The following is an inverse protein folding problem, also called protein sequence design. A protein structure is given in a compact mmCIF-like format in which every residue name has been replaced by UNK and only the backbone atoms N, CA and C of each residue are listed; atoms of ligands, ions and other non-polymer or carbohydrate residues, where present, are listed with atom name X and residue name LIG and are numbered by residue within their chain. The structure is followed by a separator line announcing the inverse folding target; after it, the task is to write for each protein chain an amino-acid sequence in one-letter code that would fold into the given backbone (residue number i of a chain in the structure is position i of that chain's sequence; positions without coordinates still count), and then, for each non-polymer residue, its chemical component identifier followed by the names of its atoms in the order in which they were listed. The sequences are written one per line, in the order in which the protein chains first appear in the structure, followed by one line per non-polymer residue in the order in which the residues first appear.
data_IF_479499486393
#
_entry.id   IF_479499486393
#
_cell.length_a   1.000
_cell.length_b   1.000
_cell.length_c   1.000
_cell.angle_alpha   90.00
_cell.angle_beta   90.00
_cell.angle_gamma   90.00
#
_symmetry.space_group_name_H-M   'P 1'
#
loop_
_entity.id
_entity.type
_entity.pdbx_description
1 polymer ?
#
# COMPACT_ATOMS: atom_id res chain seq x y z
N UNK A 1 12.29 -8.63 9.53
CA UNK A 1 12.85 -9.50 8.32
C UNK A 1 13.22 -8.06 7.28
N UNK A 2 12.23 -8.05 6.50
CA UNK A 2 12.31 -7.42 5.21
C UNK A 2 12.91 -6.28 4.91
N UNK A 3 12.33 -4.91 6.34
CA UNK A 3 12.45 -3.77 6.90
C UNK A 3 14.64 -4.08 6.75
N UNK A 4 15.20 -4.66 7.48
CA UNK A 4 16.43 -5.01 7.55
C UNK A 4 17.08 -5.49 6.44
N UNK A 5 16.70 -6.48 5.42
CA UNK A 5 17.03 -6.74 4.18
C UNK A 5 17.38 -5.32 3.05
N UNK A 6 16.38 -4.55 3.03
CA UNK A 6 16.08 -3.55 2.53
C UNK A 6 17.13 -2.66 3.16
N UNK A 7 17.46 -2.22 4.21
CA UNK A 7 18.61 -1.65 4.62
C UNK A 7 19.89 -1.82 4.32
N UNK A 8 19.96 -3.35 4.74
CA UNK A 8 21.67 -4.15 4.25
C UNK A 8 21.68 -3.93 2.84
N UNK A 9 20.49 -4.20 1.96
CA UNK A 9 21.18 -4.26 0.22
C UNK A 9 21.24 -2.79 -0.21
N UNK A 10 20.71 -1.70 0.83
CA UNK A 10 20.83 -0.56 0.40
C UNK A 10 22.41 -0.19 0.99
N UNK A 11 22.36 -0.56 1.97
CA UNK A 11 23.53 -0.08 2.37
C UNK A 11 25.07 -0.48 1.61
N UNK A 12 24.92 -2.14 1.00
CA UNK A 12 25.76 -2.70 0.29
C UNK A 12 25.58 -1.77 -1.14
N UNK A 13 24.07 -1.40 -1.50
CA UNK A 13 24.09 -0.48 -2.90
C UNK A 13 23.54 0.78 -3.27
N UNK A 14 24.33 1.77 -2.89
CA UNK A 14 23.77 2.55 -2.28
C UNK A 14 22.43 3.50 -3.31
N UNK A 15 23.11 3.04 -4.73
CA UNK A 15 22.20 3.07 -6.08
C UNK A 15 21.21 2.72 -6.13
N UNK A 16 20.99 1.46 -5.54
CA UNK A 16 20.17 0.23 -5.95
C UNK A 16 18.73 0.88 -5.06
N UNK A 17 17.80 1.63 -5.30
CA UNK A 17 16.60 1.67 -5.02
C UNK A 17 15.36 0.01 -5.09
N UNK A 18 15.22 -0.75 -4.25
CA UNK A 18 14.69 -1.82 -3.96
C UNK A 18 13.36 -1.69 -3.25
N UNK A 19 12.65 -1.71 -4.60
CA UNK A 19 11.03 -2.24 -3.71
C UNK A 19 11.02 -3.52 -2.83
N UNK A 20 10.67 -3.61 -1.86
CA UNK A 20 10.63 -4.57 -0.85
C UNK A 20 8.62 -4.95 -1.11
N UNK A 21 8.61 -5.96 -1.85
CA UNK A 21 6.74 -6.80 -1.74
C UNK A 21 7.51 -7.68 -0.27
N UNK A 22 6.37 -7.39 0.47
CA UNK A 22 5.87 -8.80 1.61
C UNK A 22 4.75 -9.00 1.42
N UNK A 23 4.82 -11.01 1.06
CA UNK A 23 3.94 -11.17 1.29
C UNK A 23 2.82 -11.66 2.40
N UNK A 24 2.07 -10.76 2.50
CA UNK A 24 1.43 -11.51 3.65
C UNK A 24 0.04 -12.38 3.47
N UNK A 25 0.69 -13.83 4.24
CA UNK A 25 -0.51 -14.70 4.10
C UNK A 25 -1.49 -14.87 4.89
N UNK A 26 -1.63 -14.27 6.16
CA UNK A 26 -2.64 -14.35 7.37
C UNK A 26 -2.20 -12.70 7.87
N UNK A 27 -3.11 -12.45 8.31
CA UNK A 27 -2.95 -11.03 9.47
C UNK A 27 -4.25 -11.20 10.35
N UNK A 28 -3.60 -11.58 11.47
CA UNK A 28 -4.99 -11.86 12.66
C UNK A 28 -5.41 -10.45 13.37
N UNK A 29 -5.21 -9.26 12.72
CA UNK A 29 -5.58 -8.03 12.83
C UNK A 29 -7.01 -7.90 11.83
N UNK A 30 -6.60 -8.01 10.47
CA UNK A 30 -7.87 -8.08 10.06
C UNK A 30 -8.98 -9.29 10.37
N UNK A 31 -8.46 -10.67 10.67
CA UNK A 31 -9.32 -11.69 10.97
C UNK A 31 -10.17 -10.93 12.09
N UNK A 32 -9.26 -10.26 12.98
CA UNK A 32 -10.05 -9.72 14.77
C UNK A 32 -10.95 -8.90 13.73
N UNK A 33 -10.24 -7.79 13.33
CA UNK A 33 -11.83 -6.74 12.94
C UNK A 33 -12.70 -7.13 11.95
N UNK A 34 -12.78 -7.84 11.38
CA UNK A 34 -14.02 -8.70 10.29
C UNK A 34 -14.80 -9.40 11.77
N UNK A 35 -14.11 -9.76 12.86
CA UNK A 35 -14.75 -10.63 13.43
C UNK A 35 -15.74 -10.22 14.58
N UNK A 36 -14.88 -9.19 15.00
CA UNK A 36 -15.27 -7.80 15.90
C UNK A 36 -16.54 -6.66 14.75
N UNK A 37 -16.49 -6.56 13.78
CA UNK A 37 -17.78 -5.90 13.00
C UNK A 37 -18.90 -6.95 12.61
N UNK A 38 -18.40 -8.17 12.81
CA UNK A 38 -20.00 -9.43 13.00
C UNK A 38 -20.35 -9.54 13.77
N UNK A 39 -19.80 -9.09 15.43
CA UNK A 39 -20.28 -9.26 16.39
C UNK A 39 -20.52 -8.38 17.26
N UNK A 40 -19.98 -6.93 16.95
CA UNK A 40 -20.36 -5.31 17.24
C UNK A 40 -19.91 -5.23 18.40
N UNK A 41 -18.39 -5.98 18.91
CA UNK A 41 -17.97 -5.61 20.02
C UNK A 41 -16.37 -6.28 20.08
N UNK A 42 -15.54 -5.61 20.44
CA UNK A 42 -14.10 -6.19 20.59
C UNK A 42 -13.89 -6.92 21.92
N UNK A 43 -14.61 -7.27 23.06
CA UNK A 43 -14.99 -7.69 23.86
C UNK A 43 -15.81 -9.43 23.57
N UNK A 44 -15.14 -10.38 24.26
CA UNK A 44 -15.91 -11.42 24.42
C UNK A 44 -16.09 -12.11 25.62
N UNK A 45 -17.19 -12.83 25.91
CA UNK A 45 -17.40 -13.16 27.03
C UNK A 45 -16.68 -14.73 26.84
N UNK A 46 -16.31 -14.99 28.02
CA UNK A 46 -15.73 -16.64 27.62
C UNK A 46 -16.83 -17.30 27.75
N UNK A 47 -17.62 -17.65 28.67
CA UNK A 47 -18.92 -18.06 28.53
C UNK A 47 -19.47 -18.18 27.89
N UNK A 48 -20.04 -17.15 26.73
CA UNK A 48 -20.55 -16.98 25.53
C UNK A 48 -19.57 -18.10 24.26
N UNK A 49 -18.54 -17.68 24.25
CA UNK A 49 -17.63 -18.81 23.51
C UNK A 49 -17.69 -19.99 24.00
N UNK A 50 -17.30 -20.86 25.12
CA UNK A 50 -17.45 -21.76 25.90
C UNK A 50 -18.92 -22.72 25.17
N UNK A 51 -19.86 -21.70 25.75
CA UNK A 51 -21.47 -22.67 25.09
C UNK A 51 -21.82 -22.34 23.96
N UNK A 52 -21.21 -21.39 22.92
CA UNK A 52 -21.16 -21.72 21.15
C UNK A 52 -20.27 -22.83 20.82
N UNK A 53 -18.83 -23.18 21.45
CA UNK A 53 -18.00 -24.61 21.59
C UNK A 53 -18.86 -25.17 21.29
N UNK A 54 -19.61 -25.64 22.49
CA UNK A 54 -19.89 -26.70 23.38
C UNK A 54 -21.38 -27.08 22.62
N UNK A 55 -21.99 -26.02 22.11
CA UNK A 55 -23.19 -25.99 21.45
C UNK A 55 -22.50 -26.80 19.44
N UNK A 56 -21.84 -26.36 19.20
CA UNK A 56 -21.04 -26.84 17.94
C UNK A 56 -20.62 -28.25 17.90
N UNK A 57 -19.61 -28.37 19.17
CA UNK A 57 -19.38 -29.94 19.51
C UNK A 57 -20.22 -30.98 19.29
N UNK A 58 -21.60 -30.46 20.00
CA UNK A 58 -22.77 -31.19 19.86
C UNK A 58 -23.76 -31.37 18.59
N UNK A 59 -23.53 -30.49 17.41
CA UNK A 59 -23.97 -30.64 16.05
C UNK A 59 -23.22 -32.35 15.46
N UNK A 60 -23.98 -32.88 14.34
CA UNK A 60 -23.56 -33.94 13.61
C UNK A 60 -22.75 -33.35 12.83
N UNK A 61 -21.26 -33.91 12.92
CA UNK A 61 -20.10 -34.25 12.30
C UNK A 61 -20.54 -32.98 10.20
N UNK A 62 -21.23 -33.60 10.01
CA UNK A 62 -22.10 -33.35 8.52
C UNK A 62 -22.19 -32.06 8.68
N UNK A 63 -23.21 -30.99 9.64
CA UNK A 63 -23.51 -29.97 9.76
C UNK A 63 -22.13 -29.04 10.59
N UNK A 64 -21.17 -29.70 11.29
CA UNK A 64 -19.49 -28.86 11.59
C UNK A 64 -19.13 -28.72 10.30
N UNK A 65 -18.82 -29.42 9.48
CA UNK A 65 -18.29 -29.36 8.70
C UNK A 65 -18.77 -28.35 7.39
N UNK A 66 -20.32 -28.30 7.39
CA UNK A 66 -21.37 -27.00 6.42
C UNK A 66 -20.68 -25.82 7.10
N UNK A 67 -20.80 -25.51 8.53
CA UNK A 67 -20.18 -24.53 9.33
C UNK A 67 -19.24 -24.23 9.36
N UNK A 68 -18.10 -24.81 9.46
CA UNK A 68 -16.82 -25.00 9.07
C UNK A 68 -16.19 -24.21 7.87
N UNK A 69 -16.69 -25.12 6.59
CA UNK A 69 -16.69 -24.76 5.23
C UNK A 69 -17.44 -23.62 5.41
N UNK A 70 -18.42 -23.15 5.37
CA UNK A 70 -19.37 -21.51 5.09
C UNK A 70 -18.33 -20.38 6.31
N UNK A 71 -18.45 -20.82 7.54
CA UNK A 71 -17.83 -19.35 8.06
C UNK A 71 -15.94 -19.23 7.87
N UNK A 72 -15.46 -20.49 7.83
CA UNK A 72 -13.85 -20.33 7.45
C UNK A 72 -13.48 -21.03 6.22
N UNK A 73 -13.99 -21.57 5.61
CA UNK A 73 -14.29 -21.53 4.09
C UNK A 73 -13.15 -20.51 2.89
N UNK A 74 -13.79 -19.33 2.92
CA UNK A 74 -13.48 -18.17 2.04
C UNK A 74 -12.20 -17.84 2.72
N UNK A 75 -11.92 -17.82 3.88
CA UNK A 75 -10.28 -17.84 4.39
C UNK A 75 -9.30 -18.84 4.41
N UNK A 76 -9.95 -19.99 4.77
CA UNK A 76 -9.45 -21.17 4.30
C UNK A 76 -8.27 -21.16 3.17
N UNK A 77 -9.45 -21.44 2.20
CA UNK A 77 -9.57 -21.94 0.73
C UNK A 77 -8.54 -20.75 -0.20
N UNK A 78 -8.94 -19.38 0.51
CA UNK A 78 -7.75 -18.36 -0.20
C UNK A 78 -6.21 -18.86 0.60
N UNK A 79 -6.34 -19.07 1.73
CA UNK A 79 -4.84 -19.44 2.26
C UNK A 79 -4.10 -20.78 1.71
N UNK A 80 -5.10 -21.58 1.08
CA UNK A 80 -4.80 -23.11 0.21
C UNK A 80 -4.09 -22.81 -0.66
N UNK A 81 -5.39 -21.68 -1.87
CA UNK A 81 -4.85 -21.28 -2.96
C UNK A 81 -3.45 -20.49 -3.23
N UNK A 82 -3.14 -19.86 -1.91
CA UNK A 82 -1.97 -19.07 -1.72
C UNK A 82 -0.86 -20.02 -1.69
N UNK A 83 -1.03 -20.82 -1.02
CA UNK A 83 0.12 -21.96 -0.50
C UNK A 83 0.29 -22.73 -1.90
N UNK A 84 -0.55 -22.78 -2.83
CA UNK A 84 -0.67 -23.83 -4.16
C UNK A 84 0.25 -23.14 -5.58
N UNK A 85 0.04 -21.52 -5.30
CA UNK A 85 1.00 -20.80 -5.95
C UNK A 85 2.07 -20.11 -5.54
N UNK A 86 2.53 -20.07 -4.33
CA UNK A 86 3.54 -19.29 -3.76
C UNK A 86 4.54 -20.43 -2.95
N UNK A 87 5.75 -20.47 -3.36
CA UNK A 87 6.49 -21.22 -2.42
C UNK A 87 7.16 -20.20 -1.21
N UNK A 88 6.28 -20.01 -0.31
CA UNK A 88 7.18 -19.36 1.00
C UNK A 88 7.60 -19.90 2.15
N UNK A 89 8.53 -19.99 2.81
CA UNK A 89 9.17 -20.11 3.86
C UNK A 89 8.11 -20.27 4.82
N UNK A 90 7.56 -21.59 5.24
CA UNK A 90 6.31 -21.69 6.34
C UNK A 90 6.65 -21.34 7.32
N UNK A 91 8.23 -21.39 7.60
CA UNK A 91 8.74 -20.66 9.14
C UNK A 91 9.00 -19.25 9.58
N UNK A 92 8.54 -18.19 8.33
CA UNK A 92 8.90 -16.83 8.20
C UNK A 92 7.21 -16.30 8.58
N UNK A 93 6.31 -17.25 7.98
CA UNK A 93 4.81 -17.59 8.11
C UNK A 93 4.17 -17.34 9.69
N UNK A 94 4.67 -18.63 10.08
CA UNK A 94 4.64 -18.78 11.19
C UNK A 94 4.99 -18.01 12.53
N UNK A 95 6.39 -17.66 12.25
CA UNK A 95 6.93 -16.61 13.03
C UNK A 95 5.98 -14.78 13.15
N UNK A 96 5.87 -14.87 12.02
CA UNK A 96 4.97 -13.49 11.82
C UNK A 96 3.38 -13.39 12.32
N UNK A 97 2.90 -14.92 12.27
CA UNK A 97 1.75 -15.06 12.96
C UNK A 97 1.97 -14.99 14.51
N UNK A 98 2.71 -15.59 15.07
CA UNK A 98 3.35 -15.43 16.53
C UNK A 98 3.76 -13.89 16.77
N UNK A 99 4.16 -13.60 16.33
CA UNK A 99 4.44 -11.91 16.92
C UNK A 99 3.20 -10.80 16.27
N UNK A 100 2.02 -10.92 15.46
CA UNK A 100 0.84 -10.68 15.87
C UNK A 100 0.03 -11.46 16.79
N UNK A 101 -0.01 -12.71 17.32
CA UNK A 101 -0.38 -13.61 18.63
C UNK A 101 -0.06 -12.75 19.61
N UNK A 102 1.34 -12.29 19.85
CA UNK A 102 1.97 -11.52 20.96
C UNK A 102 0.73 -10.34 21.50
N UNK A 103 0.37 -9.62 20.52
CA UNK A 103 -0.53 -8.41 21.23
C UNK A 103 -1.67 -8.81 21.76
N UNK A 104 -2.66 -10.20 21.69
CA UNK A 104 -3.49 -10.69 22.56
C UNK A 104 -3.50 -10.65 23.88
N UNK A 105 -4.43 -10.91 24.60
CA UNK A 105 -4.32 -10.68 25.99
C UNK A 105 -4.01 -12.22 26.64
N UNK A 106 -3.13 -13.30 26.40
CA UNK A 106 -2.93 -14.48 26.81
C UNK A 106 -3.09 -14.51 28.00
N UNK A 107 -2.68 -13.48 29.19
CA UNK A 107 -2.65 -13.50 30.69
C UNK A 107 -4.28 -13.63 30.95
N UNK A 108 -4.98 -12.82 30.59
CA UNK A 108 -6.76 -12.73 30.75
C UNK A 108 -7.36 -13.88 30.06
N UNK A 109 -6.67 -14.61 29.47
CA UNK A 109 -7.44 -15.33 28.60
C UNK A 109 -6.74 -17.18 29.09
N UNK A 110 -5.67 -17.33 29.67
CA UNK A 110 -5.19 -18.33 30.41
C UNK A 110 -5.78 -18.60 32.06
N UNK A 111 -5.93 -17.27 32.16
CA UNK A 111 -6.94 -17.29 33.56
C UNK A 111 -8.24 -16.99 33.89
N UNK A 112 -8.98 -16.97 32.59
CA UNK A 112 -10.62 -16.97 32.25
C UNK A 112 -11.00 -18.44 32.15
N UNK A 113 -9.97 -19.11 31.68
CA UNK A 113 -9.85 -20.57 31.30
C UNK A 113 -9.45 -21.84 31.81
N UNK A 114 -8.53 -21.13 33.17
CA UNK A 114 -7.96 -22.17 33.95
C UNK A 114 -9.14 -21.86 35.21
N UNK A 115 -9.91 -21.02 35.44
CA UNK A 115 -10.87 -20.63 36.32
C UNK A 115 -12.32 -21.45 36.21
N UNK A 116 -12.18 -21.65 35.13
CA UNK A 116 -13.12 -21.46 33.91
C UNK A 116 -14.45 -20.72 34.32
N UNK A 117 -14.50 -19.42 34.29
CA UNK A 117 -14.93 -18.11 34.63
C UNK A 117 -15.39 -17.93 33.61
N UNK A 118 -17.17 -17.79 33.56
CA UNK A 118 -17.91 -17.45 32.15
C UNK A 118 -17.88 -16.32 32.10
N UNK A 119 -18.02 -15.67 33.08
CA UNK A 119 -18.46 -14.06 33.25
C UNK A 119 -17.03 -13.34 32.66
N UNK A 120 -15.86 -13.90 32.67
CA UNK A 120 -14.45 -13.42 32.07
C UNK A 120 -14.92 -12.48 30.63
N UNK A 121 -14.09 -11.64 30.54
CA UNK A 121 -13.87 -10.97 29.10
C UNK A 121 -12.54 -11.01 28.66
N UNK A 122 -12.49 -11.11 27.28
CA UNK A 122 -11.43 -11.10 27.08
C UNK A 122 -11.21 -10.27 25.66
N UNK A 123 -10.27 -9.11 25.41
CA UNK A 123 -10.52 -8.08 24.64
C UNK A 123 -9.52 -8.51 23.39
N UNK A 124 -10.23 -8.09 22.23
CA UNK A 124 -9.59 -8.24 20.71
C UNK A 124 -8.73 -6.87 20.70
N UNK A 125 -8.89 -5.81 21.19
CA UNK A 125 -8.63 -4.27 21.12
C UNK A 125 -7.15 -4.53 20.33
N UNK A 126 -6.13 -5.08 21.19
CA UNK A 126 -4.42 -5.50 21.43
C UNK A 126 -4.12 -5.78 19.37
N UNK A 127 -5.19 -6.93 19.25
CA UNK A 127 -5.03 -7.66 17.94
C UNK A 127 -5.79 -6.65 17.08
N UNK A 128 -7.16 -6.15 17.14
CA UNK A 128 -7.98 -4.84 15.87
C UNK A 128 -6.77 -3.82 15.97
N UNK A 129 -6.32 -3.61 16.72
CA UNK A 129 -5.37 -1.76 16.63
C UNK A 129 -3.93 -2.42 15.80
N UNK A 130 -3.91 -3.76 15.73
CA UNK A 130 -2.47 -3.53 14.37
C UNK A 130 -2.87 -3.77 13.14
N UNK A 131 -2.58 -3.04 12.32
CA UNK A 131 -2.48 -2.35 10.62
C UNK A 131 -0.92 -3.35 10.65
N UNK A 132 -0.24 -4.30 10.23
CA UNK A 132 0.59 -4.67 9.62
C UNK A 132 0.95 -3.98 8.36
N UNK A 133 0.10 -3.67 7.48
CA UNK A 133 0.23 -3.26 6.39
C UNK A 133 0.23 -1.62 5.97
N UNK A 134 -0.05 -1.21 7.25
CA UNK A 134 0.14 -0.08 7.60
C UNK A 134 1.29 0.51 7.38
N UNK A 135 1.99 -0.39 8.23
CA UNK A 135 3.25 -0.11 9.10
C UNK A 135 4.16 -0.47 7.87
N UNK A 136 3.95 -1.62 7.13
CA UNK A 136 5.01 -1.79 5.79
C UNK A 136 4.78 -0.35 5.28
N UNK A 137 3.73 0.10 5.12
CA UNK A 137 3.91 0.88 3.71
C UNK A 137 4.56 2.48 4.60
N UNK A 138 4.01 2.61 5.60
CA UNK A 138 5.21 3.64 6.35
C UNK A 138 6.42 3.09 6.40
N UNK A 139 7.05 2.30 6.09
CA UNK A 139 8.31 1.80 6.02
C UNK A 139 9.03 1.67 4.70
N UNK A 140 7.90 1.97 3.48
CA UNK A 140 8.18 1.96 2.34
C UNK A 140 8.04 0.49 1.60
N UNK A 141 7.95 -0.86 2.49
CA UNK A 141 7.37 -1.83 1.86
C UNK A 141 5.98 -1.84 1.32
N UNK A 142 6.02 -2.75 -0.11
CA UNK A 142 4.51 -3.32 -0.46
C UNK A 142 4.06 -4.68 -0.05
N UNK A 143 3.19 -4.19 1.10
CA UNK A 143 2.57 -5.39 1.28
C UNK A 143 1.49 -5.81 0.28
N UNK A 144 1.82 -7.31 0.38
CA UNK A 144 0.68 -8.13 -0.92
C UNK A 144 -0.07 -9.00 0.33
N UNK A 145 -1.32 -9.00 0.43
CA UNK A 145 -2.60 -9.23 1.11
C UNK A 145 -2.63 -10.88 0.50
N UNK A 146 -2.26 -11.76 0.21
CA UNK A 146 -2.23 -13.48 -0.55
C UNK A 146 -3.50 -13.81 0.22
N UNK A 147 -4.32 -13.68 1.18
CA UNK A 147 -5.29 -14.18 1.74
C UNK A 147 -6.72 -13.65 1.31
N UNK A 148 -6.45 -12.04 0.58
CA UNK A 148 -7.39 -11.87 -0.23
C UNK A 148 -7.79 -12.50 -1.63
N UNK A 149 -6.67 -12.99 -2.63
CA UNK A 149 -6.74 -13.58 -3.96
C UNK A 149 -7.38 -14.54 -4.03
N UNK A 150 -8.18 -14.85 -4.72
CA UNK A 150 -9.02 -15.85 -5.17
C UNK A 150 -8.44 -16.55 -6.55
N UNK A 151 -8.45 -17.68 -6.66
CA UNK A 151 -8.01 -18.68 -7.84
C UNK A 151 -8.28 -17.55 -9.29
N UNK A 152 -9.24 -16.84 -9.09
CA UNK A 152 -9.23 -16.18 -10.93
C UNK A 152 -8.10 -14.60 -10.82
N UNK A 153 -8.01 -14.63 -9.35
CA UNK A 153 -7.44 -13.47 -9.13
C UNK A 153 -5.73 -14.15 -9.33
N UNK A 154 -5.44 -15.10 -8.56
CA UNK A 154 -3.86 -16.13 -8.74
C UNK A 154 -4.16 -15.82 -10.11
N UNK A 155 -4.97 -16.46 -11.17
CA UNK A 155 -4.62 -16.77 -12.61
C UNK A 155 -4.37 -15.27 -13.35
N UNK A 156 -4.83 -14.40 -13.10
CA UNK A 156 -4.74 -13.02 -13.82
C UNK A 156 -3.21 -12.38 -13.39
N UNK A 157 -2.70 -12.59 -12.11
CA UNK A 157 -2.08 -12.21 -11.94
C UNK A 157 -0.73 -12.66 -12.48
N UNK A 158 -0.66 -14.27 -12.72
CA UNK A 158 0.36 -14.92 -13.37
C UNK A 158 0.57 -15.30 -14.41
N UNK A 159 -0.90 -14.93 -15.24
CA UNK A 159 -0.61 -15.50 -16.49
C UNK A 159 -1.66 -14.47 -17.62
N UNK A 160 -1.88 -13.41 -16.97
CA UNK A 160 -2.22 -12.24 -18.02
C UNK A 160 -1.39 -11.43 -18.34
N UNK A 161 -1.03 -11.05 -19.67
CA UNK A 161 -0.47 -10.18 -20.42
C UNK A 161 -1.07 -8.38 -20.34
N UNK A 162 -2.21 -8.56 -19.43
CA UNK A 162 -3.17 -7.53 -19.57
C UNK A 162 -2.67 -6.74 -18.45
N UNK A 163 -1.42 -5.57 -18.59
CA UNK A 163 -1.04 -4.57 -17.92
C UNK A 163 -2.27 -3.91 -17.38
N UNK A 164 -3.10 -3.74 -17.47
CA UNK A 164 -4.30 -2.78 -17.27
C UNK A 164 -5.32 -3.65 -15.78
N UNK A 165 -5.07 -4.64 -16.48
CA UNK A 165 -6.33 -5.95 -15.83
C UNK A 165 -5.64 -5.94 -14.47
N UNK A 166 -4.06 -6.25 -14.37
CA UNK A 166 -3.38 -6.21 -13.01
C UNK A 166 -3.10 -5.40 -12.67
N UNK A 167 -2.68 -4.03 -13.31
CA UNK A 167 -2.50 -2.78 -11.90
C UNK A 167 -4.31 -2.63 -11.35
N UNK A 168 -5.00 -2.47 -12.18
CA UNK A 168 -6.52 -2.37 -11.87
C UNK A 168 -6.63 -3.23 -10.14
N UNK A 169 -6.20 -4.51 -10.29
CA UNK A 169 -6.35 -5.64 -9.52
C UNK A 169 -5.60 -5.05 -8.26
N UNK A 170 -4.10 -4.98 -8.27
CA UNK A 170 -3.32 -4.72 -7.63
C UNK A 170 -3.30 -3.10 -6.90
N UNK A 171 -3.97 -2.36 -7.24
CA UNK A 171 -5.00 -1.17 -7.12
C UNK A 171 -5.74 -1.08 -6.07
N UNK A 172 -6.38 -2.04 -6.15
CA UNK A 172 -7.95 -2.52 -5.15
C UNK A 172 -7.74 -3.31 -3.87
N UNK A 173 -6.29 -3.88 -3.95
CA UNK A 173 -5.77 -4.15 -3.04
C UNK A 173 -4.73 -3.10 -2.03
N UNK A 174 -4.80 -1.83 -2.42
CA UNK A 174 -3.96 -0.73 -2.27
C UNK A 174 -2.11 -1.03 -2.13
N UNK A 175 -1.96 -2.10 -3.26
CA UNK A 175 -1.03 -2.56 -3.51
C UNK A 175 -0.98 -1.17 -4.94
N UNK A 176 -0.32 0.25 -4.51
CA UNK A 176 0.05 0.94 -5.62
C UNK A 176 1.81 1.05 -6.11
N UNK A 177 2.11 0.64 -7.39
CA UNK A 177 3.27 0.46 -7.42
C UNK A 177 3.47 1.98 -7.53
N UNK A 178 4.99 2.18 -6.39
CA UNK A 178 5.50 3.33 -5.58
C UNK A 178 6.35 3.63 -7.37
N UNK A 179 6.10 4.02 -7.98
CA UNK A 179 7.20 4.28 -8.81
C UNK A 179 7.54 5.85 -8.34
N UNK A 180 8.47 5.99 -7.98
CA UNK A 180 9.49 7.49 -7.57
C UNK A 180 9.57 8.23 -8.75
N UNK A 181 9.36 8.84 -9.47
CA UNK A 181 9.76 9.61 -10.72
C UNK A 181 11.07 10.55 -10.42
N UNK A 182 11.71 10.23 -11.49
CA UNK A 182 13.05 10.99 -11.79
C UNK A 182 12.46 12.39 -11.31
N UNK A 183 13.47 13.56 -10.20
CA UNK A 183 13.23 14.86 -10.30
C UNK A 183 12.64 15.49 -11.43
N UNK A 184 13.33 15.29 -12.55
CA UNK A 184 13.46 15.67 -13.58
C UNK A 184 12.56 15.28 -14.85
N UNK A 185 12.10 13.95 -14.79
CA UNK A 185 10.68 13.54 -15.21
C UNK A 185 9.88 14.26 -14.70
N UNK A 186 9.36 14.05 -13.29
CA UNK A 186 9.08 15.08 -12.27
C UNK A 186 8.54 16.70 -13.13
N UNK A 187 9.72 17.26 -12.77
CA UNK A 187 9.54 18.60 -13.05
C UNK A 187 9.14 18.67 -14.61
N UNK A 188 9.58 18.16 -15.43
CA UNK A 188 9.32 17.97 -16.78
C UNK A 188 7.57 17.37 -16.98
N UNK A 189 7.50 16.79 -16.38
CA UNK A 189 5.69 16.33 -16.49
C UNK A 189 4.72 17.43 -15.51
N UNK A 190 5.20 18.10 -14.64
CA UNK A 190 4.37 19.00 -14.08
C UNK A 190 4.18 20.92 -15.37
N UNK A 191 5.38 20.74 -15.90
CA UNK A 191 5.36 21.59 -17.19
C UNK A 191 4.83 21.43 -18.33
N UNK A 192 4.58 19.85 -19.02
CA UNK A 192 3.33 19.34 -19.57
C UNK A 192 2.25 19.50 -19.54
N UNK A 193 1.57 19.71 -17.92
CA UNK A 193 0.57 19.86 -17.41
C UNK A 193 0.08 21.32 -17.38
N UNK A 194 1.19 22.34 -17.74
CA UNK A 194 0.64 23.85 -17.57
C UNK A 194 1.24 24.27 -16.07
N UNK A 195 2.01 23.62 -15.73
CA UNK A 195 2.39 24.36 -13.90
C UNK A 195 3.98 24.53 -14.59
N UNK A 196 4.01 26.19 -15.09
CA UNK A 196 4.96 26.76 -16.14
C UNK A 196 5.94 27.74 -14.80
N UNK A 197 5.83 28.01 -13.62
CA UNK A 197 6.21 28.61 -12.89
C UNK A 197 7.12 28.15 -12.05
N UNK A 198 8.43 28.53 -11.78
CA UNK A 198 9.67 28.07 -10.92
C UNK A 198 8.58 27.85 -9.66
N UNK A 199 8.04 28.32 -8.84
CA UNK A 199 7.46 28.84 -7.24
C UNK A 199 6.57 27.62 -7.40
N UNK A 200 5.95 27.59 -8.31
CA UNK A 200 4.26 26.59 -8.24
C UNK A 200 5.55 25.49 -8.66
N UNK A 201 6.53 24.92 -9.55
CA UNK A 201 6.87 23.47 -9.78
C UNK A 201 7.77 23.14 -8.35
N UNK A 202 8.23 23.99 -7.87
CA UNK A 202 9.26 23.87 -6.12
C UNK A 202 7.72 23.73 -5.16
N UNK A 203 6.21 24.15 -5.14
CA UNK A 203 5.27 23.53 -4.39
C UNK A 203 5.09 22.27 -4.94
N UNK A 204 4.94 22.21 -6.34
CA UNK A 204 4.25 20.84 -6.59
C UNK A 204 5.64 19.30 -6.12
N UNK A 205 6.66 19.87 -6.55
CA UNK A 205 7.48 18.92 -5.16
C UNK A 205 7.63 18.95 -4.07
N UNK A 206 7.63 19.87 -3.47
CA UNK A 206 7.53 19.59 -2.17
C UNK A 206 6.23 19.01 -1.56
N UNK A 207 4.94 19.16 -2.28
CA UNK A 207 3.75 18.68 -2.24
C UNK A 207 3.75 16.93 -2.33
N UNK A 208 4.81 16.82 -2.85
CA UNK A 208 4.87 15.30 -3.29
C UNK A 208 5.49 14.54 -2.80
N UNK A 209 6.69 15.16 -2.08
CA UNK A 209 7.07 14.41 -0.69
C UNK A 209 6.30 14.52 0.52
N UNK A 210 5.64 15.58 0.96
CA UNK A 210 4.41 15.67 1.81
C UNK A 210 3.20 14.70 1.67
N UNK A 211 3.11 13.85 0.79
CA UNK A 211 1.75 13.16 0.62
C UNK A 211 2.75 12.14 0.58
N UNK A 212 3.59 11.53 0.69
CA UNK A 212 4.93 10.59 1.35
C UNK A 212 5.33 10.14 -0.15
N UNK A 213 5.58 10.49 -1.37
CA UNK A 213 6.27 10.03 -2.60
C UNK A 213 7.73 10.76 -2.39
N UNK A 214 8.52 9.55 -2.65
CA UNK A 214 10.01 9.71 -2.57
C UNK A 214 10.69 9.79 -4.48
N UNK A 215 10.97 11.07 -4.26
CA UNK A 215 11.57 11.81 -5.60
C UNK A 215 12.93 10.82 -5.89
N UNK A 216 12.77 10.72 -7.15
CA UNK A 216 14.23 9.66 -7.78
C UNK A 216 15.43 10.84 -8.04
N UNK A 217 16.70 10.35 -8.00
CA UNK A 217 17.56 10.92 -8.34
C UNK A 217 17.15 11.56 -10.10
N UNK A 218 17.63 12.43 -10.11
CA UNK A 218 17.68 12.88 -11.75
C UNK A 218 18.25 11.96 -12.60
N UNK A 219 17.74 11.59 -13.69
CA UNK A 219 17.99 10.53 -15.10
C UNK A 219 18.53 11.21 -16.20
N UNK A 220 18.26 12.74 -16.41
CA UNK A 220 18.60 13.42 -17.25
C UNK A 220 19.81 14.33 -17.17
N UNK A 221 19.22 14.61 -15.78
CA UNK A 221 19.88 15.96 -15.52
C UNK A 221 20.68 15.64 -14.40
N UNK A 222 21.87 16.40 -13.79
CA UNK A 222 23.25 16.12 -12.88
C UNK A 222 21.84 16.80 -11.17
N UNK A 223 22.42 15.87 -10.47
CA UNK A 223 21.73 16.22 -9.17
C UNK A 223 21.98 17.43 -7.98
N UNK A 224 20.98 18.04 -8.34
CA UNK A 224 21.14 19.62 -7.86
C UNK A 224 20.50 19.53 -6.42
N UNK A 225 19.22 19.19 -6.40
CA UNK A 225 18.61 19.22 -5.35
C UNK A 225 17.70 21.00 -4.86
N UNK A 226 17.71 21.44 -6.01
CA UNK A 226 16.54 22.56 -6.39
C UNK A 226 15.97 22.40 -7.76
N UNK A 227 14.70 22.35 -7.47
CA UNK A 227 14.03 22.40 -9.00
C UNK A 227 14.22 23.07 -9.75
N UNK A 228 14.85 24.19 -9.53
CA UNK A 228 15.05 25.49 -10.35
C UNK A 228 16.37 25.06 -11.31
N UNK A 229 17.10 24.43 -10.71
CA UNK A 229 18.57 24.52 -11.53
C UNK A 229 18.27 23.06 -12.33
N UNK A 230 17.26 22.29 -11.58
CA UNK A 230 16.68 20.90 -12.61
C UNK A 230 16.20 21.57 -14.10
N UNK A 231 15.44 22.51 -13.82
CA UNK A 231 14.36 23.10 -14.88
C UNK A 231 15.73 24.04 -16.08
N UNK A 232 16.74 24.70 -15.40
CA UNK A 232 17.77 25.11 -16.01
C UNK A 232 18.44 24.18 -16.80
N UNK A 233 18.75 23.17 -16.27
CA UNK A 233 19.40 21.86 -16.99
C UNK A 233 18.58 21.35 -17.73
N UNK A 234 17.52 21.39 -17.84
CA UNK A 234 16.32 20.13 -18.79
C UNK A 234 16.25 21.51 -19.72
N UNK A 235 16.34 22.42 -19.82
CA UNK A 235 16.54 23.85 -21.07
C UNK A 235 17.23 24.07 -21.50
N UNK A 236 19.20 23.50 -20.97
CA UNK A 236 19.99 23.82 -21.50
C UNK A 236 20.38 22.24 -22.48
N UNK A 237 19.79 21.75 -22.10
CA UNK A 237 19.58 19.52 -22.86
C UNK A 237 18.40 19.93 -23.92
N UNK A 238 17.84 21.02 -24.06
CA UNK A 238 16.73 21.53 -25.15
C UNK A 238 15.20 20.83 -24.83
N UNK A 239 15.15 19.78 -23.58
CA UNK A 239 13.76 19.42 -23.20
C UNK A 239 12.75 20.41 -22.93
N UNK A 240 13.06 21.81 -22.34
CA UNK A 240 12.51 22.71 -21.90
C UNK A 240 12.27 23.94 -22.54
N UNK A 241 11.60 24.83 -22.88
CA UNK A 241 12.08 25.81 -23.27
C UNK A 241 11.29 26.82 -22.92
N UNK A 242 11.36 28.08 -23.33
CA UNK A 242 10.76 29.70 -22.54
C UNK A 242 9.48 30.45 -23.11
N UNK A 243 8.53 30.11 -22.67
CA UNK A 243 7.30 30.67 -23.52
C UNK A 243 6.96 31.74 -23.09
N UNK A 244 5.94 32.63 -23.62
CA UNK A 244 5.43 34.13 -23.27
C UNK A 244 4.78 33.69 -21.62
N UNK A 245 3.74 32.56 -21.46
CA UNK A 245 3.71 32.46 -20.03
C UNK A 245 4.59 31.53 -19.23
N UNK A 246 5.74 31.54 -19.46
CA UNK A 246 6.58 30.65 -18.58
C UNK A 246 7.23 29.39 -19.15
N UNK A 247 7.75 28.14 -18.38
CA UNK A 247 8.47 27.16 -18.99
C UNK A 247 7.23 26.69 -19.82
N UNK A 248 7.45 25.58 -20.69
CA UNK A 248 6.75 24.96 -21.98
C UNK A 248 7.76 23.84 -22.22
N UNK A 249 6.88 22.77 -22.55
CA UNK A 249 7.72 20.96 -22.93
C UNK A 249 8.36 21.52 -24.42
N UNK A 250 9.93 21.37 -25.09
CA UNK A 250 10.01 21.26 -26.08
C UNK A 250 9.75 20.22 -26.85
N UNK A 251 9.82 19.66 -28.48
CA UNK A 251 9.33 18.92 -29.14
C UNK A 251 10.22 17.68 -28.90
N UNK A 252 11.28 17.85 -28.43
CA UNK A 252 12.59 16.86 -27.30
C UNK A 252 11.74 16.44 -26.23
N UNK A 253 11.67 17.14 -25.83
CA UNK A 253 10.63 17.06 -24.25
C UNK A 253 9.72 15.93 -24.24
N UNK A 254 8.48 16.79 -25.53
CA UNK A 254 7.35 16.13 -25.58
C UNK A 254 7.12 14.41 -26.18
N UNK A 255 8.75 14.26 -27.21
CA UNK A 255 8.77 12.74 -27.48
C UNK A 255 9.33 11.88 -25.86
N UNK A 256 10.20 12.72 -25.33
CA UNK A 256 10.30 11.89 -24.06
C UNK A 256 9.20 11.91 -22.84
N UNK A 257 8.37 12.58 -23.16
CA UNK A 257 7.15 12.57 -22.26
C UNK A 257 6.14 11.31 -23.13
N UNK A 258 6.22 11.57 -24.41
CA UNK A 258 5.18 10.55 -24.83
C UNK A 258 5.74 8.99 -24.59
N UNK A 259 6.63 8.51 -23.83
CA UNK A 259 7.44 7.01 -22.85
C UNK A 259 6.40 7.22 -21.79
N UNK A 260 5.91 8.56 -20.95
CA UNK A 260 6.00 8.36 -19.85
C UNK A 260 4.31 8.59 -19.99
N UNK A 261 3.43 9.20 -20.92
CA UNK A 261 2.22 9.56 -20.67
C UNK A 261 1.18 8.81 -20.76
N UNK A 262 1.25 7.57 -20.89
CA UNK A 262 1.00 6.27 -20.96
C UNK A 262 1.08 5.25 -19.68
N UNK A 263 1.90 5.59 -18.58
CA UNK A 263 2.76 5.25 -17.81
C UNK A 263 1.83 5.54 -15.93
N UNK A 264 1.49 5.12 -15.29
CA UNK A 264 1.21 5.16 -13.94
C UNK A 264 1.44 6.02 -13.14
N UNK A 265 3.04 6.77 -13.62
CA UNK A 265 3.22 8.05 -12.72
C UNK A 265 2.41 9.45 -13.28
N UNK A 266 1.39 9.20 -14.08
CA UNK A 266 0.25 10.19 -14.65
C UNK A 266 -0.76 10.34 -13.45
N UNK A 267 -0.86 9.24 -13.26
CA UNK A 267 -1.96 9.51 -12.30
C UNK A 267 -1.55 10.43 -10.55
N UNK A 268 -0.34 10.20 -10.42
CA UNK A 268 0.61 11.14 -9.29
C UNK A 268 0.18 13.00 -10.35
N UNK A 269 0.41 13.04 -11.02
CA UNK A 269 0.46 14.52 -11.46
C UNK A 269 -0.89 14.78 -11.18
N UNK A 270 -2.16 14.24 -11.70
CA UNK A 270 -2.94 14.96 -12.13
C UNK A 270 -3.67 15.04 -10.12
N UNK A 271 -3.09 14.01 -9.33
CA UNK A 271 -3.39 14.34 -7.53
C UNK A 271 -2.69 15.39 -7.11
N UNK A 272 -1.75 15.66 -7.95
CA UNK A 272 -1.10 17.06 -7.37
C UNK A 272 -1.18 18.31 -7.93
N UNK A 273 -1.65 18.43 -9.01
CA UNK A 273 -2.20 19.32 -9.84
C UNK A 273 -3.54 19.77 -9.11
N UNK A 274 -4.36 19.21 -9.23
CA UNK A 274 -5.85 19.08 -8.46
C UNK A 274 -5.65 19.98 -6.93
N UNK A 275 -4.22 19.84 -5.94
CA UNK A 275 -4.00 20.06 -4.67
C UNK A 275 -3.41 21.83 -5.17
N UNK A 276 -2.40 21.38 -5.91
CA UNK A 276 -2.04 22.87 -6.20
C UNK A 276 -2.28 23.95 -6.91
N UNK A 277 -3.44 23.42 -7.96
CA UNK A 277 -4.47 24.93 -7.97
C UNK A 277 -5.67 25.19 -7.38
N UNK A 278 -6.29 24.37 -6.55
CA UNK A 278 -7.08 24.75 -4.97
C UNK A 278 -6.59 25.91 -4.87
N UNK A 279 -5.26 26.44 -4.62
CA UNK A 279 -4.75 28.14 -3.82
C UNK A 279 -5.07 28.67 -4.99
N UNK A 280 -5.51 28.60 -5.82
CA UNK A 280 -5.88 30.18 -6.90
C UNK A 280 -7.16 29.92 -6.93
N UNK A 281 -8.12 30.54 -6.10
CA UNK A 281 -9.25 31.07 -6.62
C UNK A 281 -8.82 32.80 -6.87
N UNK A 282 -9.15 32.72 -7.96
CA UNK A 282 -9.20 34.10 -8.68
C UNK A 282 -10.53 34.04 -8.48
N UNK A 283 -11.51 35.34 -7.64
CA UNK A 283 -12.47 35.55 -7.31
C UNK A 283 -12.67 37.23 -7.57
N UNK A 284 -12.95 37.12 -9.34
CA UNK A 284 -13.01 38.49 -10.14
C UNK A 284 -14.47 39.29 -9.07
N UNK A 285 -15.15 38.63 -8.49
CA UNK A 285 -16.23 39.96 -7.63
C UNK A 285 -15.58 40.53 -6.74
N UNK A 286 -14.34 40.65 -6.32
CA UNK A 286 -14.14 41.86 -5.35
C UNK A 286 -12.89 42.59 -5.61
N UNK A 287 -13.02 42.95 -7.09
CA UNK A 287 -12.76 44.50 -8.19
C UNK A 287 -14.07 44.99 -8.09
N UNK A 288 -14.41 46.07 -7.01
CA UNK A 288 -15.66 46.84 -7.42
C UNK A 288 -15.02 47.96 -6.04
#
# INVERSE_FOLDING_TARGET
MAALTQVDVQAAMPDMRILVARPILLDLGVLSRQLVEKIGSNQFHVGKAIAAIDRFSKLPKSKQDKILTSAVGVGFDRLKVAFEHVSLPMLAQFVTVLQQAANFDWESAITAAAEKNPNAIISLAGLTAIDNMALDRKNGICPIPLYELDEAEWRTLSTSKDVGEVKERLERMGVYQYFFPPEDDLALGFIDKGLSGAAALQNAVTKTQELGHQIAAPTLTTAAGDVRETVEQLQELGYVVEGEFGYEVSASGETRRANFKIRPQESLFSKILGRVSVGVTFDPTKLG
#
